data_IF_581464296000
#
_entry.id   IF_581464296000
#
_cell.length_a   1.000
_cell.length_b   1.000
_cell.length_c   1.000
_cell.angle_alpha   90.00
_cell.angle_beta   90.00
_cell.angle_gamma   90.00
#
_symmetry.space_group_name_H-M   'P 1'
#
loop_
_entity.id
_entity.type
_entity.pdbx_description
1 polymer ?
#
# COMPACT_ATOMS: atom_id res chain seq x y z
N UNK A 1 18.96 -57.40 -6.54
CA UNK A 1 17.80 -56.73 -7.13
C UNK A 1 17.34 -55.97 -6.43
N UNK A 2 17.05 -56.22 -5.05
CA UNK A 2 16.45 -55.78 -3.69
C UNK A 2 17.11 -54.47 -3.05
N UNK A 3 18.47 -54.51 -3.12
CA UNK A 3 19.45 -53.70 -2.52
C UNK A 3 19.59 -52.23 -2.91
N UNK A 4 19.63 -52.53 -4.19
CA UNK A 4 19.91 -51.01 -5.26
C UNK A 4 18.31 -50.61 -5.49
N UNK A 5 17.21 -51.32 -5.31
CA UNK A 5 15.82 -50.47 -5.47
C UNK A 5 15.46 -49.91 -3.91
N UNK A 6 16.48 -51.00 -2.89
CA UNK A 6 15.84 -50.01 -1.74
C UNK A 6 16.59 -48.73 -1.45
N UNK A 7 17.93 -48.44 -1.97
CA UNK A 7 18.61 -47.60 -1.95
C UNK A 7 18.53 -46.18 -2.46
N UNK A 8 17.66 -46.29 -4.11
CA UNK A 8 16.83 -45.60 -4.62
C UNK A 8 15.91 -45.20 -4.64
N UNK A 9 14.90 -45.92 -3.90
CA UNK A 9 13.66 -45.14 -3.02
C UNK A 9 13.84 -44.30 -1.66
N UNK A 10 14.95 -44.78 -0.57
CA UNK A 10 15.61 -43.77 0.13
C UNK A 10 16.13 -42.70 -0.20
N UNK A 11 16.74 -42.17 -1.76
CA UNK A 11 17.35 -41.67 -2.22
C UNK A 11 16.26 -40.81 -2.79
N UNK A 12 15.24 -40.91 -3.29
CA UNK A 12 13.88 -39.96 -4.18
C UNK A 12 12.73 -39.75 -2.88
N UNK A 13 12.75 -40.47 -1.79
CA UNK A 13 12.31 -39.94 -0.10
C UNK A 13 13.13 -38.50 0.13
N UNK A 14 14.25 -39.05 0.11
CA UNK A 14 14.89 -37.87 0.93
C UNK A 14 15.18 -36.63 -0.28
N UNK A 15 15.24 -36.91 -1.29
CA UNK A 15 15.02 -35.52 -2.44
C UNK A 15 13.64 -35.29 -2.22
N UNK A 16 12.75 -35.81 -2.22
CA UNK A 16 11.32 -35.31 -2.41
C UNK A 16 10.96 -34.47 -0.74
N UNK A 17 11.92 -34.47 0.19
CA UNK A 17 11.53 -33.80 1.43
C UNK A 17 12.35 -32.74 1.83
N UNK A 18 13.40 -32.04 0.66
CA UNK A 18 14.14 -31.25 0.84
C UNK A 18 13.06 -29.94 0.26
N UNK A 19 12.52 -29.52 -0.45
CA UNK A 19 10.84 -28.78 -0.70
C UNK A 19 10.20 -28.32 0.78
N UNK A 20 10.38 -28.97 1.36
CA UNK A 20 9.22 -28.80 2.65
C UNK A 20 9.71 -28.00 3.58
N UNK A 21 10.52 -26.96 3.40
CA UNK A 21 11.33 -26.21 3.97
C UNK A 21 10.05 -24.69 4.30
N UNK A 22 9.51 -24.65 5.56
CA UNK A 22 8.76 -23.65 5.61
C UNK A 22 9.74 -22.16 5.71
N UNK A 23 9.07 -21.43 4.80
CA UNK A 23 9.65 -19.95 4.56
C UNK A 23 9.88 -19.34 5.53
N UNK A 24 10.98 -18.64 6.14
CA UNK A 24 11.25 -17.23 6.99
C UNK A 24 10.84 -16.45 7.07
N UNK A 25 10.23 -16.34 5.96
CA UNK A 25 9.41 -14.61 5.48
C UNK A 25 8.48 -14.62 7.02
N UNK A 26 8.49 -13.34 7.20
CA UNK A 26 7.76 -13.08 8.14
C UNK A 26 6.60 -12.44 8.11
N UNK A 27 5.27 -13.21 7.78
CA UNK A 27 4.31 -12.02 7.02
C UNK A 27 3.81 -11.31 8.09
N UNK A 28 3.75 -10.18 7.58
CA UNK A 28 3.17 -9.30 8.68
C UNK A 28 1.71 -9.12 8.80
N UNK A 29 1.12 -9.05 9.97
CA UNK A 29 -0.48 -9.01 10.06
C UNK A 29 -1.64 -8.55 9.32
N UNK A 30 -1.25 -7.83 7.91
CA UNK A 30 -2.27 -6.90 7.13
C UNK A 30 -1.40 -7.24 5.57
N UNK A 31 -0.56 -8.15 5.44
CA UNK A 31 0.16 -9.00 3.80
C UNK A 31 -0.84 -8.92 3.46
N UNK A 32 -1.79 -9.99 3.77
CA UNK A 32 -2.98 -10.96 3.29
C UNK A 32 -4.29 -10.62 4.06
N UNK A 33 -5.00 -10.00 2.81
CA UNK A 33 -6.36 -9.16 3.37
C UNK A 33 -7.22 -9.45 2.70
N UNK A 34 -7.98 -9.99 2.78
CA UNK A 34 -9.16 -9.93 1.28
C UNK A 34 -9.91 -8.96 1.44
N UNK A 35 -10.45 -8.16 -0.05
CA UNK A 35 -10.53 -7.22 -0.49
C UNK A 35 -11.98 -6.27 0.48
N UNK A 36 -11.77 -4.42 0.28
CA UNK A 36 -12.53 -4.47 1.74
C UNK A 36 -14.57 -4.72 1.01
N UNK A 37 -14.86 -5.30 1.84
CA UNK A 37 -16.57 -4.99 1.83
C UNK A 37 -17.11 -4.22 2.20
N UNK A 38 -17.89 -3.15 1.84
CA UNK A 38 -18.63 -1.63 2.70
C UNK A 38 -19.91 -2.36 3.19
N UNK A 39 -19.79 -1.77 4.77
CA UNK A 39 -21.53 -2.59 5.26
C UNK A 39 -22.39 -1.98 5.27
N UNK A 40 -22.42 -0.72 4.11
CA UNK A 40 -23.42 -0.13 3.59
C UNK A 40 -22.61 1.03 2.52
N UNK A 41 -23.85 1.28 1.66
CA UNK A 41 -23.38 2.85 0.59
C UNK A 41 -23.67 4.06 2.12
N UNK A 42 -22.66 4.75 1.83
CA UNK A 42 -23.45 6.02 2.42
C UNK A 42 -24.00 7.32 1.73
N UNK A 43 -25.15 7.26 1.25
CA UNK A 43 -25.58 7.74 0.49
C UNK A 43 -25.62 9.24 -0.03
N UNK A 44 -25.51 10.08 0.92
CA UNK A 44 -25.48 11.30 1.52
C UNK A 44 -23.92 12.07 1.50
N UNK A 45 -23.13 10.68 1.38
CA UNK A 45 -21.40 11.26 1.71
C UNK A 45 -20.78 12.31 1.01
N UNK A 46 -21.07 12.45 -0.13
CA UNK A 46 -20.88 13.82 -0.78
C UNK A 46 -21.16 15.06 -0.21
N UNK A 47 -22.59 15.30 0.57
CA UNK A 47 -23.48 16.00 1.52
C UNK A 47 -21.99 16.47 2.61
N UNK A 48 -21.45 15.31 3.09
CA UNK A 48 -20.41 15.97 4.14
C UNK A 48 -20.08 17.07 4.32
N UNK A 49 -19.71 17.53 5.39
CA UNK A 49 -18.87 18.47 5.56
C UNK A 49 -17.07 18.30 5.70
N UNK A 50 -16.56 18.94 4.32
CA UNK A 50 -15.22 18.87 4.27
C UNK A 50 -14.22 19.38 5.69
N UNK A 51 -13.22 18.99 5.78
CA UNK A 51 -12.27 19.83 7.04
C UNK A 51 -11.11 20.58 6.34
N UNK A 52 -10.33 20.33 5.18
CA UNK A 52 -9.34 21.44 4.25
C UNK A 52 -9.77 22.01 3.18
N UNK A 53 -10.89 21.43 2.71
CA UNK A 53 -11.71 21.85 1.16
C UNK A 53 -13.13 22.58 1.46
N UNK A 54 -13.03 23.95 0.98
CA UNK A 54 -14.44 24.60 0.91
C UNK A 54 -15.44 24.07 0.69
N UNK A 55 -15.38 22.42 -0.10
CA UNK A 55 -16.56 22.32 -0.43
C UNK A 55 -16.31 21.00 -1.59
N UNK A 56 -16.93 19.86 -1.47
CA UNK A 56 -16.89 18.52 -2.39
C UNK A 56 -16.77 18.63 -3.84
N UNK A 57 -16.78 19.87 -4.11
CA UNK A 57 -16.60 20.33 -6.02
C UNK A 57 -15.58 21.09 -5.77
N UNK A 58 -14.66 21.33 -4.85
CA UNK A 58 -14.09 21.93 -5.27
C UNK A 58 -12.85 21.87 -6.47
N UNK A 59 -12.63 20.22 -6.37
CA UNK A 59 -11.68 20.19 -8.02
C UNK A 59 -12.98 19.07 -8.60
N UNK A 60 -13.46 20.00 -9.90
CA UNK A 60 -14.13 20.04 -10.77
C UNK A 60 -13.61 18.44 -11.45
N UNK A 61 -14.34 17.53 -12.05
CA UNK A 61 -14.19 16.49 -12.76
C UNK A 61 -14.72 16.17 -14.17
N UNK A 62 -14.43 16.00 -15.15
CA UNK A 62 -15.37 16.09 -16.25
C UNK A 62 -16.03 14.82 -16.50
N UNK A 63 -17.43 14.73 -16.70
CA UNK A 63 -18.46 13.56 -16.75
C UNK A 63 -17.87 12.85 -17.89
N UNK A 64 -17.84 11.56 -17.70
CA UNK A 64 -17.66 10.97 -18.42
C UNK A 64 -18.27 11.10 -19.88
N UNK A 65 -17.58 10.52 -20.92
CA UNK A 65 -18.29 10.62 -22.34
C UNK A 65 -19.00 9.42 -22.71
N UNK A 66 -20.07 9.77 -23.62
CA UNK A 66 -21.57 8.82 -23.76
C UNK A 66 -20.97 7.11 -24.25
N UNK A 67 -21.77 6.66 -22.85
CA UNK A 67 -21.29 5.00 -23.32
C UNK A 67 -21.65 4.31 -24.42
N UNK A 68 -22.07 4.83 -25.42
CA UNK A 68 -22.26 4.97 -26.60
C UNK A 68 -21.26 5.03 -27.63
N UNK A 69 -20.57 6.22 -26.95
CA UNK A 69 -19.64 7.10 -27.86
C UNK A 69 -18.72 5.44 -28.01
N UNK A 70 -17.36 5.76 -29.51
CA UNK A 70 -16.57 5.21 -30.01
C UNK A 70 -15.26 5.28 -28.67
N UNK A 71 -14.93 6.31 -28.20
CA UNK A 71 -14.15 6.73 -26.88
C UNK A 71 -14.31 5.53 -25.62
N UNK A 72 -15.44 5.72 -25.22
CA UNK A 72 -15.94 5.00 -24.26
C UNK A 72 -16.08 3.22 -24.27
N UNK A 73 -16.46 3.04 -25.66
CA UNK A 73 -16.25 1.58 -25.66
C UNK A 73 -14.82 1.38 -26.04
N UNK A 74 -13.76 1.49 -26.35
CA UNK A 74 -12.20 1.57 -26.79
C UNK A 74 -12.06 1.28 -25.44
N UNK A 75 -11.73 2.39 -24.14
CA UNK A 75 -11.75 2.13 -22.99
C UNK A 75 -12.03 0.78 -21.98
N UNK A 76 -13.23 0.49 -22.31
CA UNK A 76 -13.61 -0.81 -21.96
C UNK A 76 -13.18 -1.87 -22.97
N UNK A 77 -13.26 -1.85 -23.88
CA UNK A 77 -12.05 -2.79 -24.50
C UNK A 77 -10.61 -2.93 -24.32
N UNK A 78 -9.89 -2.08 -23.21
CA UNK A 78 -8.88 -1.60 -22.93
C UNK A 78 -9.40 -2.64 -21.69
N UNK A 79 -9.69 -2.01 -20.71
CA UNK A 79 -9.84 -2.99 -19.26
C UNK A 79 -10.15 -4.41 -19.99
N UNK A 80 -10.54 -4.92 -20.59
CA UNK A 80 -11.03 -6.38 -20.81
C UNK A 80 -9.50 -6.90 -21.18
N UNK A 81 -9.43 -5.93 -21.74
CA UNK A 81 -7.61 -6.86 -22.32
C UNK A 81 -6.74 -6.73 -21.25
N UNK A 82 -6.51 -6.00 -20.29
CA UNK A 82 -6.12 -5.82 -19.36
C UNK A 82 -6.15 -6.12 -18.27
N UNK A 83 -7.66 -7.26 -17.88
CA UNK A 83 -8.21 -7.90 -16.92
C UNK A 83 -7.26 -9.71 -17.88
N UNK A 84 -7.52 -10.02 -19.33
CA UNK A 84 -7.28 -11.26 -19.84
C UNK A 84 -5.76 -11.13 -20.01
N UNK A 85 -4.95 -10.24 -19.67
CA UNK A 85 -3.74 -10.07 -19.40
C UNK A 85 -2.95 -10.08 -18.49
N UNK A 86 -3.70 -10.15 -17.41
CA UNK A 86 -3.18 -9.58 -16.03
C UNK A 86 -1.86 -10.84 -15.86
N UNK A 87 -0.93 -9.81 -15.17
CA UNK A 87 0.18 -10.69 -14.57
C UNK A 87 0.17 -10.69 -13.38
N UNK A 88 0.77 -11.91 -12.40
CA UNK A 88 0.79 -12.55 -11.51
C UNK A 88 1.32 -11.20 -10.21
N UNK A 89 2.30 -10.09 -10.77
CA UNK A 89 2.71 -9.03 -9.82
C UNK A 89 1.36 -7.88 -9.95
N UNK A 90 0.46 -7.71 -11.11
CA UNK A 90 -0.46 -6.85 -10.89
C UNK A 90 -1.76 -7.73 -10.06
N UNK A 91 -2.05 -8.98 -10.56
CA UNK A 91 -3.15 -9.66 -9.64
C UNK A 91 -2.70 -9.08 -8.02
N UNK A 92 -1.14 -9.28 -7.57
CA UNK A 92 -0.77 -9.16 -6.29
C UNK A 92 -0.91 -7.48 -5.88
N UNK A 93 -0.99 -6.54 -6.38
CA UNK A 93 -1.13 -5.00 -6.33
C UNK A 93 -2.60 -4.81 -6.18
N UNK A 94 -3.26 -5.26 -7.08
CA UNK A 94 -4.93 -5.65 -7.37
C UNK A 94 -5.20 -5.51 -5.78
N UNK A 95 -4.69 -7.23 -5.09
CA UNK A 95 -4.83 -8.07 -4.23
C UNK A 95 -4.73 -6.86 -2.72
N UNK A 96 -3.59 -6.15 -2.67
CA UNK A 96 -2.57 -5.19 -1.84
C UNK A 96 -3.89 -3.99 -1.63
N UNK A 97 -4.00 -2.95 -2.82
CA UNK A 97 -4.48 -2.11 -2.36
C UNK A 97 -6.67 -2.88 -2.12
N UNK A 98 -6.85 -3.35 -2.93
CA UNK A 98 -8.19 -4.08 -2.52
C UNK A 98 -8.59 -4.19 -0.88
N UNK A 99 -8.00 -4.28 -0.06
CA UNK A 99 -7.66 -4.41 1.43
C UNK A 99 -8.48 -2.72 1.66
N UNK A 100 -8.39 -1.88 0.97
CA UNK A 100 -8.89 -0.63 1.63
C UNK A 100 -7.93 0.20 1.59
N UNK A 101 -7.88 1.27 0.59
CA UNK A 101 -6.99 2.55 0.63
C UNK A 101 -6.59 3.30 1.75
N UNK A 102 -7.67 3.83 2.47
CA UNK A 102 -7.32 4.37 4.26
C UNK A 102 -6.52 3.38 4.87
N UNK A 103 -6.86 1.95 4.50
CA UNK A 103 -6.45 0.56 5.23
C UNK A 103 -4.42 1.22 4.68
N UNK A 104 -4.59 0.88 4.14
CA UNK A 104 -2.70 0.92 2.88
C UNK A 104 -1.94 2.40 3.28
N UNK A 105 -2.58 3.30 2.92
CA UNK A 105 -2.26 4.80 3.47
C UNK A 105 -1.94 4.78 4.98
N UNK A 106 -2.54 4.39 5.76
CA UNK A 106 -1.99 4.48 7.11
C UNK A 106 -1.36 3.79 7.69
N UNK A 107 -0.85 2.60 6.91
CA UNK A 107 0.10 1.89 7.10
C UNK A 107 1.69 2.31 6.68
N UNK A 108 1.76 2.76 5.31
CA UNK A 108 2.29 3.75 4.81
C UNK A 108 3.05 4.76 5.46
N UNK A 109 1.92 5.39 6.39
CA UNK A 109 2.27 6.67 7.25
C UNK A 109 2.91 6.47 7.98
N UNK A 110 2.87 4.96 8.86
CA UNK A 110 3.38 4.82 10.47
C UNK A 110 4.67 3.70 9.81
N UNK A 111 4.49 3.40 8.62
CA UNK A 111 6.14 2.84 8.13
C UNK A 111 6.98 4.23 8.52
N UNK A 112 6.67 4.95 7.50
CA UNK A 112 7.04 6.64 7.54
C UNK A 112 7.31 7.37 8.64
N UNK A 113 6.94 7.32 9.08
CA UNK A 113 6.81 7.54 11.12
C UNK A 113 7.91 7.18 11.74
N UNK A 114 7.92 5.89 11.59
CA UNK A 114 8.69 4.66 12.08
C UNK A 114 9.85 4.58 11.43
N UNK A 115 10.58 4.89 10.36
CA UNK A 115 11.73 5.20 9.67
C UNK A 115 12.04 6.60 9.68
N UNK A 116 11.41 7.79 10.17
CA UNK A 116 11.70 8.98 10.28
C UNK A 116 12.17 9.15 11.60
N UNK A 117 11.60 8.44 12.77
CA UNK A 117 12.13 8.36 14.02
C UNK A 117 13.26 7.62 14.62
N UNK A 118 14.04 7.97 14.19
CA UNK A 118 15.66 6.58 14.26
C UNK A 118 16.36 8.07 14.51
N UNK A 119 17.33 7.82 15.83
CA UNK A 119 17.98 8.32 16.32
C UNK A 119 19.23 8.55 15.26
N UNK A 120 20.20 9.39 14.95
CA UNK A 120 21.08 9.57 14.12
C UNK A 120 21.84 8.57 14.72
N UNK A 121 22.99 7.85 13.72
CA UNK A 121 24.50 7.46 14.55
C UNK A 121 25.14 8.39 14.33
N UNK A 122 26.30 8.53 15.67
CA UNK A 122 27.09 9.36 15.93
C UNK A 122 28.38 9.38 14.82
N UNK A 123 28.69 10.73 14.23
CA UNK A 123 29.98 11.03 13.12
C UNK A 123 31.20 10.35 14.23
N UNK A 124 32.07 10.16 13.01
CA UNK A 124 33.41 9.48 13.92
C UNK A 124 34.45 10.63 15.27
N UNK A 125 33.87 11.66 14.77
CA UNK A 125 33.99 12.72 16.18
C UNK A 125 33.49 12.65 17.55
N UNK A 126 32.35 11.57 17.72
CA UNK A 126 31.18 11.62 18.77
C UNK A 126 30.06 12.73 18.42
N UNK A 127 30.24 13.32 17.64
CA UNK A 127 28.94 14.47 17.50
C UNK A 127 27.30 13.41 16.98
N UNK A 128 26.60 14.13 17.30
CA UNK A 128 25.15 13.86 16.79
C UNK A 128 24.75 14.60 15.51
N UNK A 129 24.70 13.76 14.12
CA UNK A 129 23.95 14.89 13.28
C UNK A 129 22.75 14.92 13.86
N UNK A 130 22.24 16.29 12.82
CA UNK A 130 20.55 16.43 12.50
C UNK A 130 20.22 16.50 11.48
N UNK A 131 19.15 16.25 11.22
CA UNK A 131 18.16 16.35 10.25
C UNK A 131 18.17 17.73 9.32
N UNK A 132 18.67 17.81 8.25
CA UNK A 132 17.81 18.93 7.15
C UNK A 132 17.26 18.75 6.32
N UNK A 133 16.34 20.58 6.09
CA UNK A 133 15.35 20.49 5.21
C UNK A 133 15.81 20.58 4.07
N UNK A 134 17.12 21.55 4.21
CA UNK A 134 17.76 21.67 2.91
C UNK A 134 18.45 20.80 1.88
N UNK A 135 18.47 19.22 2.73
CA UNK A 135 18.98 17.92 2.16
C UNK A 135 18.12 17.32 2.74
N UNK A 136 16.96 16.59 2.08
CA UNK A 136 15.85 16.09 3.22
C UNK A 136 16.24 14.47 2.86
N UNK A 137 16.88 14.43 1.81
CA UNK A 137 17.01 13.00 1.78
C UNK A 137 18.58 11.96 1.62
N UNK A 138 19.31 13.18 2.91
CA UNK A 138 19.90 12.65 3.52
C UNK A 138 20.20 12.03 4.65
N UNK A 139 20.77 11.13 5.62
CA UNK A 139 20.91 10.42 6.22
C UNK A 139 21.82 11.55 7.81
N UNK A 140 20.71 11.87 8.63
CA UNK A 140 19.66 11.39 9.36
C UNK A 140 18.28 12.02 8.16
N UNK A 141 17.51 11.45 8.78
CA UNK A 141 16.29 12.03 7.11
C UNK A 141 15.06 13.36 7.52
N UNK A 142 15.04 14.01 6.72
CA UNK A 142 14.13 15.18 7.27
C UNK A 142 12.90 15.45 7.07
N UNK A 143 11.78 14.92 7.10
CA UNK A 143 12.28 15.81 9.22
C UNK A 143 11.97 14.21 10.34
N UNK A 144 12.51 14.80 11.60
CA UNK A 144 12.86 14.02 11.98
C UNK A 144 11.28 13.68 12.72
N UNK A 145 10.78 12.15 12.82
CA UNK A 145 9.43 12.39 13.09
C UNK A 145 8.96 12.10 14.81
N UNK A 146 9.11 13.22 15.50
CA UNK A 146 9.03 13.33 17.10
C UNK A 146 7.45 13.36 17.10
N UNK A 147 7.49 13.45 18.28
CA UNK A 147 5.46 12.84 18.54
C UNK A 147 4.56 14.11 18.35
N UNK A 148 4.93 15.37 18.55
CA UNK A 148 4.11 16.32 17.45
C UNK A 148 4.18 16.42 16.17
N UNK A 149 5.54 16.27 15.36
CA UNK A 149 5.69 16.28 14.13
C UNK A 149 4.52 14.98 13.79
N UNK A 150 4.60 13.90 14.05
CA UNK A 150 4.45 12.62 13.66
C UNK A 150 3.01 12.47 13.78
N UNK A 151 1.89 13.73 14.85
CA UNK A 151 0.62 13.59 15.45
C UNK A 151 0.26 14.55 14.02
N UNK A 152 0.77 15.73 13.68
CA UNK A 152 0.49 16.46 12.75
C UNK A 152 0.40 15.95 11.42
N UNK A 153 1.67 15.38 10.77
CA UNK A 153 1.27 14.60 9.88
C UNK A 153 0.52 14.04 9.52
N UNK A 154 0.28 12.90 11.00
CA UNK A 154 -1.69 12.03 10.48
C UNK A 154 -2.44 12.55 10.65
N UNK A 155 -2.24 13.55 11.24
CA UNK A 155 -3.54 14.42 10.94
C UNK A 155 -4.28 14.94 9.98
N UNK A 156 -3.18 15.27 8.84
CA UNK A 156 -3.02 16.01 7.65
C UNK A 156 -3.34 14.97 6.75
N UNK A 157 -2.77 13.91 6.68
CA UNK A 157 -3.24 12.75 5.80
C UNK A 157 -4.78 12.14 6.25
N UNK A 158 -5.21 12.28 7.45
CA UNK A 158 -6.11 11.28 7.79
C UNK A 158 -7.17 12.68 7.18
N UNK A 159 -7.17 13.58 7.46
CA UNK A 159 -8.06 14.86 6.94
C UNK A 159 -8.34 15.06 5.49
N UNK A 160 -6.87 14.77 4.80
CA UNK A 160 -7.13 14.94 3.31
C UNK A 160 -7.76 13.97 2.78
N UNK A 161 -7.43 12.78 3.79
CA UNK A 161 -8.18 11.34 3.08
C UNK A 161 -10.27 11.13 3.35
N UNK A 162 -10.12 11.97 4.03
CA UNK A 162 -11.58 12.08 4.52
C UNK A 162 -11.98 12.98 3.56
N UNK A 163 -11.82 14.50 3.05
CA UNK A 163 -12.13 14.96 2.34
C UNK A 163 -11.81 14.86 0.85
N UNK A 164 -10.80 13.78 0.41
CA UNK A 164 -10.95 12.95 -0.76
C UNK A 164 -11.99 12.05 -1.17
N UNK A 165 -12.61 11.47 -0.10
CA UNK A 165 -13.43 10.33 -0.38
C UNK A 165 -15.64 11.29 -0.17
N UNK A 166 -15.33 12.21 0.80
CA UNK A 166 -16.29 13.17 0.32
C UNK A 166 -16.11 13.78 -0.84
N UNK A 167 -15.31 14.28 -1.63
CA UNK A 167 -15.67 14.96 -3.00
C UNK A 167 -15.38 13.67 -3.87
N UNK A 168 -15.11 12.55 -4.21
CA UNK A 168 -15.84 11.46 -4.86
C UNK A 168 -16.55 11.10 -4.39
N UNK A 169 -17.70 11.39 -3.88
CA UNK A 169 -18.57 11.16 -3.51
C UNK A 169 -19.53 11.60 -5.05
#
# INVERSE_FOLDING_TARGET
MNKIFFSTLVIAIGVMSIPLGCSKAIQGRTDVLAPLTPAKTDIDAGGWKPVLLTGATEFSVAAPAAVSSTGYVAELNEIKALQKNISKQQEASVAYWGAGHVLRWNELMRELVAKYNLPPYQNADGTYPAPSAANPFAYPLFPFANPPYAARAYAYVSAAQYDALVAAW
#
